data_IF_692345153579
#
_entry.id   IF_692345153579
#
_cell.length_a   1.000
_cell.length_b   1.000
_cell.length_c   1.000
_cell.angle_alpha   90.00
_cell.angle_beta   90.00
_cell.angle_gamma   90.00
#
_symmetry.space_group_name_H-M   'P 1'
#
loop_
_entity.id
_entity.type
_entity.pdbx_description
1 polymer ?
#
# COMPACT_ATOMS: atom_id res chain seq x y z
N UNK A 1 40.12 25.44 21.60
CA UNK A 1 39.81 24.37 21.32
C UNK A 1 38.48 24.35 21.80
N UNK A 2 37.39 24.15 20.27
CA UNK A 2 35.75 24.33 20.47
C UNK A 2 35.74 22.67 20.68
N UNK A 3 35.17 22.31 21.81
CA UNK A 3 34.89 21.29 21.81
C UNK A 3 33.34 20.85 21.23
N UNK A 4 33.18 20.11 20.16
CA UNK A 4 32.07 20.05 18.99
C UNK A 4 30.97 19.34 20.27
N UNK A 5 29.48 20.06 19.84
CA UNK A 5 28.19 19.81 19.74
C UNK A 5 28.10 17.94 19.69
N UNK A 6 27.18 17.70 20.60
CA UNK A 6 26.54 16.34 20.33
C UNK A 6 25.52 16.50 20.33
N UNK A 7 24.67 16.75 18.80
CA UNK A 7 22.99 17.04 18.92
C UNK A 7 22.72 15.68 18.60
N UNK A 8 21.54 15.16 19.55
CA UNK A 8 20.98 14.04 18.92
C UNK A 8 20.67 13.92 17.90
N UNK A 9 20.60 12.43 17.32
CA UNK A 9 20.27 11.90 15.91
C UNK A 9 19.07 12.22 16.23
N UNK A 10 18.13 13.54 15.95
CA UNK A 10 16.49 13.33 15.61
C UNK A 10 16.09 13.15 14.14
N UNK A 11 15.67 11.93 13.89
CA UNK A 11 14.88 11.66 12.35
C UNK A 11 14.24 13.08 12.60
N UNK A 12 14.29 13.58 11.20
CA UNK A 12 13.63 14.63 10.68
C UNK A 12 13.03 14.55 10.13
N UNK A 13 11.43 13.68 10.39
CA UNK A 13 10.32 13.32 9.70
C UNK A 13 9.77 14.75 9.42
N UNK A 14 10.15 15.67 8.20
CA UNK A 14 9.17 16.92 7.86
C UNK A 14 7.81 16.81 8.11
N UNK A 15 7.07 17.51 8.77
CA UNK A 15 5.87 18.29 8.49
C UNK A 15 4.89 17.32 7.46
N UNK A 16 5.73 16.62 6.08
CA UNK A 16 4.75 15.37 5.74
C UNK A 16 4.51 14.06 5.82
N UNK A 17 4.89 13.80 7.05
CA UNK A 17 4.44 12.51 7.45
C UNK A 17 3.44 12.52 8.35
N UNK A 18 2.54 13.45 8.64
CA UNK A 18 1.37 13.65 9.19
C UNK A 18 -0.06 13.41 8.24
N UNK A 19 0.79 13.56 7.26
CA UNK A 19 -0.45 13.74 5.69
C UNK A 19 -0.44 12.17 5.29
N UNK A 20 0.36 11.39 5.55
CA UNK A 20 0.32 10.14 4.34
C UNK A 20 -0.35 8.62 5.45
N UNK A 21 -1.46 8.69 4.35
CA UNK A 21 -2.25 7.66 4.68
C UNK A 21 -1.63 6.53 3.42
N UNK A 22 -1.13 5.75 4.71
CA UNK A 22 -0.40 4.70 3.35
C UNK A 22 -1.60 3.53 3.49
N UNK A 23 -1.80 3.27 2.24
CA UNK A 23 -2.74 2.14 1.45
C UNK A 23 -2.44 1.10 1.07
N UNK A 24 -2.45 0.01 1.69
CA UNK A 24 -2.42 -1.61 1.09
C UNK A 24 -3.68 -1.79 0.32
N UNK A 25 -3.32 -2.39 -0.69
CA UNK A 25 -4.13 -2.92 -1.28
C UNK A 25 -4.25 -4.76 -1.29
N UNK A 26 -5.38 -5.56 -1.04
CA UNK A 26 -5.30 -6.82 -1.27
C UNK A 26 -6.12 -7.63 -2.32
N UNK A 27 -5.65 -7.81 -2.87
CA UNK A 27 -6.45 -8.63 -4.36
C UNK A 27 -6.81 -9.90 -3.75
N UNK A 28 -8.03 -10.35 -3.63
CA UNK A 28 -8.54 -11.93 -3.56
C UNK A 28 -9.91 -12.14 -3.66
N UNK A 29 -10.05 -13.61 -4.14
CA UNK A 29 -11.45 -13.89 -4.94
C UNK A 29 -12.64 -13.64 -3.68
N UNK A 30 -12.01 -14.62 -2.72
CA UNK A 30 -12.84 -14.25 -1.48
C UNK A 30 -12.18 -14.34 0.02
N UNK A 31 -13.11 -13.58 0.93
CA UNK A 31 -12.49 -12.20 1.87
C UNK A 31 -11.99 -13.80 3.23
N UNK A 32 -12.05 -15.54 3.42
CA UNK A 32 -11.96 -16.41 3.82
C UNK A 32 -10.39 -15.88 4.62
N UNK A 33 -9.70 -15.94 3.65
CA UNK A 33 -8.08 -16.20 4.26
C UNK A 33 -7.59 -14.50 4.34
N UNK A 34 -8.02 -13.77 3.87
CA UNK A 34 -7.27 -12.37 3.64
C UNK A 34 -7.89 -11.53 4.68
N UNK A 35 -8.90 -11.78 6.21
CA UNK A 35 -9.30 -11.44 6.94
C UNK A 35 -8.44 -11.03 7.99
N UNK A 36 -7.91 -12.11 8.37
CA UNK A 36 -6.62 -12.06 9.62
C UNK A 36 -5.54 -10.85 9.10
N UNK A 37 -5.20 -10.99 7.87
CA UNK A 37 -4.05 -10.29 7.08
C UNK A 37 -4.71 -8.77 7.08
N UNK A 38 -5.69 -8.70 6.86
CA UNK A 38 -6.27 -7.12 7.13
C UNK A 38 -6.57 -6.38 8.25
N UNK A 39 -7.10 -7.28 9.55
CA UNK A 39 -6.48 -6.86 11.00
C UNK A 39 -5.27 -6.52 11.14
N UNK A 40 -4.13 -7.82 10.79
CA UNK A 40 -3.03 -6.95 11.21
C UNK A 40 -2.26 -5.83 10.47
N UNK A 41 -2.64 -5.63 9.51
CA UNK A 41 -2.25 -4.24 8.72
C UNK A 41 -2.51 -3.46 9.67
N UNK A 42 -4.44 -3.24 9.37
CA UNK A 42 -4.61 -2.19 9.92
C UNK A 42 -4.74 -1.47 11.53
N UNK A 43 -3.85 -3.00 12.59
CA UNK A 43 -3.57 -2.87 13.44
C UNK A 43 -2.03 -2.35 13.78
N UNK A 44 -1.19 -2.58 12.30
CA UNK A 44 0.03 -1.84 12.15
C UNK A 44 -0.15 -0.64 11.67
N UNK A 45 -1.12 0.33 11.32
CA UNK A 45 -1.62 1.38 11.17
C UNK A 45 -1.57 1.72 9.54
N UNK A 46 -1.34 0.52 8.78
CA UNK A 46 -1.96 0.21 7.21
C UNK A 46 -3.10 0.86 7.20
N UNK A 47 -3.82 1.62 6.57
CA UNK A 47 -4.71 1.21 5.61
C UNK A 47 -5.67 0.47 4.85
N UNK A 48 -6.06 -0.79 5.13
CA UNK A 48 -6.04 -2.29 4.55
C UNK A 48 -7.66 -1.44 3.44
N UNK A 49 -7.37 -1.68 1.98
CA UNK A 49 -8.46 -2.14 1.25
C UNK A 49 -8.60 -3.38 0.36
N UNK A 50 -9.55 -3.81 0.00
CA UNK A 50 -9.88 -5.31 -0.93
C UNK A 50 -10.52 -4.96 -1.65
N UNK A 51 -9.82 -6.03 -2.94
CA UNK A 51 -10.74 -6.01 -4.32
C UNK A 51 -10.88 -7.39 -4.82
N UNK A 52 -12.04 -7.43 -5.16
CA UNK A 52 -12.60 -9.21 -5.58
C UNK A 52 -12.00 -9.45 -7.24
N UNK A 53 -11.63 -8.35 -7.88
CA UNK A 53 -11.82 -8.54 -9.11
C UNK A 53 -10.26 -8.17 -9.94
N UNK A 54 -9.51 -7.83 -10.51
CA UNK A 54 -8.50 -7.05 -11.53
C UNK A 54 -9.40 -5.93 -11.90
N UNK A 55 -10.37 -5.87 -12.26
CA UNK A 55 -11.12 -4.55 -12.55
C UNK A 55 -11.26 -3.76 -11.69
N UNK A 56 -11.89 -4.28 -10.37
CA UNK A 56 -11.93 -3.11 -9.07
C UNK A 56 -10.45 -2.78 -8.62
N UNK A 57 -9.11 -4.07 -8.78
CA UNK A 57 -7.95 -3.47 -8.37
C UNK A 57 -7.40 -2.64 -8.95
N UNK A 58 -7.46 -2.43 -10.28
CA UNK A 58 -7.44 -1.29 -11.21
C UNK A 58 -8.19 -0.14 -10.61
N UNK A 59 -9.51 0.13 -10.58
CA UNK A 59 -10.39 1.06 -10.54
C UNK A 59 -9.81 1.84 -9.12
N UNK A 60 -9.25 0.51 -7.86
CA UNK A 60 -9.10 1.61 -6.58
C UNK A 60 -7.57 2.20 -6.69
N UNK A 61 -6.31 2.04 -7.85
CA UNK A 61 -5.25 2.67 -8.05
C UNK A 61 -5.85 4.30 -9.30
N UNK A 62 -7.19 4.46 -9.44
CA UNK A 62 -7.72 5.72 -9.99
C UNK A 62 -8.24 6.31 -8.46
N UNK A 63 -8.71 5.96 -7.76
CA UNK A 63 -9.44 6.84 -6.31
C UNK A 63 -8.75 6.59 -5.42
N UNK A 64 -7.32 5.80 -5.22
CA UNK A 64 -6.80 6.05 -3.87
C UNK A 64 -5.11 6.09 -4.24
N UNK A 65 -4.65 7.02 -3.75
CA UNK A 65 -2.96 6.99 -3.63
C UNK A 65 -2.78 5.46 -3.05
N UNK A 66 -1.96 4.56 -3.40
CA UNK A 66 -1.83 2.95 -3.27
C UNK A 66 -0.30 2.71 -3.37
N UNK A 67 0.25 2.41 -1.58
CA UNK A 67 1.56 1.96 -1.75
C UNK A 67 2.40 0.56 -2.22
N UNK A 68 1.47 -0.28 -1.70
CA UNK A 68 1.57 -1.85 -1.69
C UNK A 68 0.40 -2.39 -2.47
N UNK A 69 0.84 -3.63 -2.87
CA UNK A 69 -0.32 -4.55 -3.23
C UNK A 69 -0.55 -6.35 -2.83
N UNK A 70 -0.95 -6.58 -1.99
CA UNK A 70 -0.97 -8.10 -2.09
C UNK A 70 -1.93 -9.19 -2.40
N UNK A 71 -0.98 -9.76 -3.37
CA UNK A 71 -2.06 -10.56 -4.36
C UNK A 71 -1.93 -11.95 -4.02
N UNK A 72 -3.32 -12.50 -3.52
CA UNK A 72 -3.25 -13.86 -3.32
C UNK A 72 -3.20 -15.30 -4.62
N UNK A 73 -1.98 -15.70 -4.06
CA UNK A 73 -1.59 -16.46 -5.41
C UNK A 73 -2.33 -17.78 -6.33
N UNK A 74 -3.62 -17.58 -5.43
CA UNK A 74 -4.54 -18.48 -5.78
C UNK A 74 -5.55 -17.51 -6.68
N UNK A 75 -5.28 -16.43 -6.68
CA UNK A 75 -6.72 -15.47 -7.34
C UNK A 75 -6.17 -15.81 -9.43
N UNK A 76 -7.86 -15.92 -9.86
CA UNK A 76 -7.62 -16.83 -11.30
C UNK A 76 -6.71 -16.01 -11.96
N UNK A 77 -6.70 -14.32 -11.71
CA UNK A 77 -6.03 -13.42 -12.71
C UNK A 77 -4.53 -13.04 -11.78
N UNK A 78 -4.11 -13.88 -10.81
CA UNK A 78 -3.03 -13.86 -10.31
C UNK A 78 -1.64 -13.44 -11.30
N UNK A 79 -1.89 -14.00 -12.26
CA UNK A 79 -0.59 -13.84 -13.26
C UNK A 79 -0.71 -12.58 -13.49
N UNK A 80 -1.59 -11.95 -14.02
CA UNK A 80 -1.80 -10.97 -14.86
C UNK A 80 -1.99 -9.99 -14.01
N UNK A 81 -2.00 -9.34 -13.12
CA UNK A 81 -2.58 -8.67 -11.96
C UNK A 81 -1.49 -7.62 -11.40
N UNK A 82 0.30 -7.99 -11.55
CA UNK A 82 0.71 -7.35 -11.29
C UNK A 82 1.19 -6.43 -12.44
N UNK A 83 1.10 -6.91 -14.07
CA UNK A 83 1.92 -5.70 -15.02
C UNK A 83 0.12 -5.16 -15.16
N UNK A 84 -1.05 -5.09 -14.92
CA UNK A 84 -2.11 -4.56 -14.75
C UNK A 84 -2.34 -3.39 -14.19
N UNK A 85 -1.94 -3.49 -12.90
CA UNK A 85 -1.28 -2.68 -11.94
C UNK A 85 -0.60 -1.46 -12.09
N UNK A 86 0.63 -2.34 -12.62
CA UNK A 86 1.91 -1.09 -12.92
C UNK A 86 1.53 -0.44 -13.95
N UNK A 87 0.84 -1.07 -15.12
CA UNK A 87 0.34 0.18 -16.07
C UNK A 87 -0.54 1.60 -15.68
N UNK A 88 -1.75 0.31 -15.15
CA UNK A 88 -2.61 1.71 -14.36
C UNK A 88 -1.86 2.74 -13.43
N UNK A 89 -1.49 2.53 -12.42
CA UNK A 89 0.14 3.29 -12.03
C UNK A 89 1.21 4.32 -12.81
N UNK A 90 1.05 3.79 -13.95
CA UNK A 90 2.11 4.42 -14.98
C UNK A 90 1.53 5.69 -14.98
N UNK A 91 -0.13 5.69 -15.00
CA UNK A 91 -0.81 6.18 -15.95
C UNK A 91 -0.59 7.93 -14.66
N UNK A 92 -0.23 7.82 -13.70
CA UNK A 92 -0.66 8.92 -12.71
C UNK A 92 1.17 9.41 -12.65
N UNK A 93 2.12 9.44 -13.64
CA UNK A 93 3.19 10.14 -13.37
C UNK A 93 3.19 10.93 -14.60
N UNK A 94 2.28 11.69 -14.51
CA UNK A 94 2.28 13.17 -15.40
C UNK A 94 2.32 14.51 -14.40
#
# INVERSE_FOLDING_TARGET
>A
MRVADAAPLGVHWGTADLLSDPRVLVVAQTDDRIGALCRGLDGLGWRTMTARTGGAAVAALGDFKLEAAIIDADHPEAAALPEALRLAAGARRL
#
